data_IF_327892873655
#
_entry.id   IF_327892873655
#
_cell.length_a   1.000
_cell.length_b   1.000
_cell.length_c   1.000
_cell.angle_alpha   90.00
_cell.angle_beta   90.00
_cell.angle_gamma   90.00
#
_symmetry.space_group_name_H-M   'P 1'
#
loop_
_entity.id
_entity.type
_entity.pdbx_description
1 polymer ?
#
# COMPACT_ATOMS: atom_id res chain seq x y z
N UNK A 1 -19.56 -33.59 -28.00
CA UNK A 1 -18.75 -34.44 -28.72
C UNK A 1 -17.56 -33.11 -29.40
N UNK A 2 -16.08 -33.25 -28.98
CA UNK A 2 -14.89 -32.50 -29.50
C UNK A 2 -14.78 -33.27 -30.75
N UNK A 3 -15.18 -32.56 -31.80
CA UNK A 3 -14.80 -32.92 -33.28
C UNK A 3 -13.36 -33.14 -33.25
N UNK A 4 -13.07 -34.45 -33.65
CA UNK A 4 -11.19 -35.25 -34.05
C UNK A 4 -10.48 -33.92 -34.52
N UNK A 5 -10.57 -33.48 -35.48
CA UNK A 5 -10.38 -32.53 -36.14
C UNK A 5 -10.15 -31.20 -36.17
N UNK A 6 -11.32 -30.84 -35.39
CA UNK A 6 -11.38 -29.38 -35.49
C UNK A 6 -10.79 -28.22 -35.34
N UNK A 7 -9.73 -28.49 -34.57
CA UNK A 7 -8.66 -27.31 -34.23
C UNK A 7 -7.67 -27.49 -35.50
N UNK A 8 -7.46 -28.43 -36.05
CA UNK A 8 -6.51 -28.52 -37.84
C UNK A 8 -7.69 -27.80 -38.99
N UNK A 9 -8.59 -27.69 -38.70
CA UNK A 9 -9.66 -27.46 -39.71
C UNK A 9 -9.71 -25.58 -39.41
N UNK A 10 -9.85 -25.54 -38.29
CA UNK A 10 -9.68 -24.31 -38.05
C UNK A 10 -8.67 -23.22 -38.16
N UNK A 11 -7.64 -23.82 -38.00
CA UNK A 11 -6.40 -23.64 -38.54
C UNK A 11 -5.97 -23.48 -39.88
N UNK A 12 -6.25 -24.66 -40.61
CA UNK A 12 -6.25 -24.58 -42.35
C UNK A 12 -7.55 -23.23 -42.76
N UNK A 13 -8.60 -23.09 -42.15
CA UNK A 13 -9.04 -21.92 -42.42
C UNK A 13 -8.95 -20.71 -42.38
N UNK A 14 -7.93 -20.62 -40.72
CA UNK A 14 -7.73 -19.45 -40.94
C UNK A 14 -6.16 -18.81 -41.36
N UNK A 15 -5.81 -19.57 -41.66
CA UNK A 15 -4.22 -19.41 -42.83
C UNK A 15 -5.02 -18.95 -44.25
N UNK A 16 -6.42 -19.31 -44.41
CA UNK A 16 -6.78 -18.84 -46.14
C UNK A 16 -7.31 -17.73 -45.73
N UNK A 17 -7.38 -16.95 -44.47
CA UNK A 17 -7.54 -15.36 -44.29
C UNK A 17 -6.42 -14.62 -44.05
N UNK A 18 -5.30 -15.26 -43.94
CA UNK A 18 -3.88 -14.70 -43.34
C UNK A 18 -3.69 -14.57 -42.28
N UNK A 19 -4.68 -15.52 -41.22
CA UNK A 19 -4.54 -15.29 -40.06
C UNK A 19 -3.34 -17.12 -39.55
N UNK A 20 -1.95 -16.54 -38.56
CA UNK A 20 -1.48 -17.45 -38.52
C UNK A 20 -1.52 -18.03 -37.09
N UNK A 21 -2.63 -19.28 -36.83
CA UNK A 21 -2.93 -19.92 -35.69
C UNK A 21 -1.78 -21.51 -35.10
N UNK A 22 -0.70 -21.32 -34.15
CA UNK A 22 -0.24 -22.52 -34.09
C UNK A 22 -0.95 -23.33 -33.39
N UNK A 23 -0.15 -24.56 -33.33
CA UNK A 23 -0.46 -25.92 -32.85
C UNK A 23 -0.23 -25.69 -31.05
N UNK A 24 -1.28 -26.20 -30.25
CA UNK A 24 -0.88 -26.56 -28.86
C UNK A 24 -2.10 -25.60 -27.91
N UNK A 25 -1.60 -25.49 -26.62
CA UNK A 25 -2.33 -24.88 -25.38
C UNK A 25 -1.22 -23.70 -25.28
N UNK A 26 -1.11 -22.52 -25.74
CA UNK A 26 -0.73 -21.84 -24.77
C UNK A 26 -1.26 -21.42 -23.79
N UNK A 27 -0.65 -21.59 -22.97
CA UNK A 27 -0.96 -20.71 -21.01
C UNK A 27 0.49 -19.64 -21.37
N UNK A 28 -0.50 -18.43 -21.49
CA UNK A 28 0.46 -17.28 -21.02
C UNK A 28 0.68 -17.32 -19.53
N UNK A 29 -0.02 -17.72 -18.89
CA UNK A 29 0.44 -17.05 -17.40
C UNK A 29 -0.03 -18.90 -16.50
N UNK A 30 0.43 -18.28 -15.64
CA UNK A 30 -0.15 -19.81 -14.82
C UNK A 30 -1.40 -19.84 -14.36
N UNK A 31 -1.87 -20.95 -14.24
CA UNK A 31 -3.16 -21.12 -13.80
C UNK A 31 -3.69 -20.57 -12.11
N UNK A 32 -4.45 -19.31 -11.81
CA UNK A 32 -4.63 -19.18 -10.65
C UNK A 32 -6.55 -18.88 -10.86
N UNK A 33 -7.13 -18.91 -9.53
CA UNK A 33 -8.27 -18.58 -9.38
C UNK A 33 -8.91 -17.41 -9.93
N UNK A 34 -7.84 -16.14 -10.16
CA UNK A 34 -8.14 -15.15 -10.51
C UNK A 34 -8.42 -15.45 -12.59
N UNK A 35 -7.62 -16.80 -13.01
CA UNK A 35 -8.21 -17.04 -14.48
C UNK A 35 -9.54 -18.22 -14.65
N UNK A 36 -10.34 -18.42 -13.85
CA UNK A 36 -11.75 -18.80 -13.77
C UNK A 36 -12.78 -17.54 -13.59
N UNK A 37 -12.23 -16.51 -13.40
CA UNK A 37 -13.05 -15.16 -13.73
C UNK A 37 -12.96 -15.20 -15.10
N UNK A 38 -14.41 -14.05 -15.73
CA UNK A 38 -14.79 -13.40 -16.89
C UNK A 38 -14.21 -11.66 -16.21
N UNK A 39 -13.86 -11.30 -17.10
CA UNK A 39 -13.18 -9.61 -16.66
C UNK A 39 -14.75 -8.34 -16.38
N UNK A 40 -15.89 -9.32 -16.41
CA UNK A 40 -16.78 -8.42 -15.81
C UNK A 40 -16.89 -8.80 -14.61
N UNK A 41 -17.02 -10.37 -14.11
CA UNK A 41 -16.88 -10.48 -12.61
C UNK A 41 -15.80 -9.95 -11.72
N UNK A 42 -14.47 -9.96 -12.48
CA UNK A 42 -13.76 -9.47 -11.89
C UNK A 42 -13.58 -8.28 -11.27
N UNK A 43 -14.23 -6.89 -12.19
CA UNK A 43 -14.57 -6.02 -11.90
C UNK A 43 -15.53 -5.74 -10.81
N UNK A 44 -16.33 -6.53 -11.21
CA UNK A 44 -17.48 -6.37 -10.01
C UNK A 44 -17.18 -7.18 -8.34
N UNK A 45 -16.06 -8.12 -8.38
CA UNK A 45 -15.35 -8.24 -7.58
C UNK A 45 -14.82 -7.47 -6.74
N UNK A 46 -13.98 -6.25 -7.30
CA UNK A 46 -13.25 -5.38 -6.91
C UNK A 46 -13.88 -4.33 -6.28
N UNK A 47 -15.04 -3.88 -6.99
CA UNK A 47 -16.25 -3.41 -6.56
C UNK A 47 -16.89 -3.32 -5.20
N UNK A 48 -17.13 -4.64 -4.88
CA UNK A 48 -17.38 -5.37 -4.02
C UNK A 48 -16.47 -5.46 -2.40
N UNK A 49 -15.63 -5.98 -3.35
CA UNK A 49 -13.95 -6.08 -2.22
C UNK A 49 -13.97 -4.26 -1.73
N UNK A 50 -14.02 -3.04 -2.51
CA UNK A 50 -13.88 -2.17 -2.05
C UNK A 50 -15.04 -1.68 -1.26
N UNK A 51 -16.38 -2.15 -1.25
CA UNK A 51 -17.38 -1.68 -0.66
C UNK A 51 -17.21 -2.40 0.62
N UNK A 52 -16.75 -3.70 0.96
CA UNK A 52 -16.44 -4.11 2.25
C UNK A 52 -15.10 -3.73 2.61
N UNK A 53 -13.95 -3.65 2.40
CA UNK A 53 -12.94 -2.84 3.10
C UNK A 53 -13.38 -1.61 3.76
N UNK A 54 -14.57 -0.82 2.73
CA UNK A 54 -14.87 0.13 3.18
C UNK A 54 -15.95 0.48 4.16
N UNK A 55 -17.18 -0.39 4.28
CA UNK A 55 -17.96 -0.72 5.31
C UNK A 55 -18.13 -1.66 6.42
N UNK A 56 -16.92 -3.00 6.34
CA UNK A 56 -16.84 -3.75 7.13
C UNK A 56 -15.51 -3.72 8.44
N UNK A 57 -14.83 -3.13 7.20
CA UNK A 57 -13.59 -3.85 7.84
C UNK A 57 -13.64 -2.31 9.52
N UNK A 58 -12.95 -2.98 10.57
CA UNK A 58 -13.05 -2.22 11.83
C UNK A 58 -12.23 -1.72 12.03
N UNK A 59 -11.44 -0.28 11.40
CA UNK A 59 -10.83 -0.11 11.51
C UNK A 59 -10.24 0.67 12.39
N UNK A 60 -11.31 1.32 13.24
CA UNK A 60 -10.99 1.74 14.89
C UNK A 60 -10.85 1.03 15.83
N UNK A 61 -11.47 -0.44 15.69
CA UNK A 61 -11.29 -1.23 16.79
C UNK A 61 -9.81 -1.78 16.81
N UNK A 62 -9.58 -2.46 15.89
CA UNK A 62 -7.65 -2.15 15.49
C UNK A 62 -7.23 -1.26 16.13
N UNK A 63 -7.58 0.11 15.41
CA UNK A 63 -6.50 0.94 15.98
C UNK A 63 -6.93 1.43 17.40
N UNK A 64 -7.66 1.36 18.15
CA UNK A 64 -7.66 1.19 19.66
C UNK A 64 -6.65 -0.15 20.21
N UNK A 65 -6.99 -1.09 19.95
CA UNK A 65 -6.05 -2.64 20.02
C UNK A 65 -4.60 -2.19 20.14
N UNK A 66 -4.95 -1.92 18.95
CA UNK A 66 -3.18 -1.76 18.31
C UNK A 66 -1.80 -0.39 19.29
N UNK A 67 -3.16 0.69 19.62
CA UNK A 67 -2.23 1.06 20.34
C UNK A 67 -2.12 1.36 21.54
N UNK A 68 -2.69 0.36 22.51
CA UNK A 68 -3.29 -0.14 23.83
C UNK A 68 -1.68 -0.84 24.10
N UNK A 69 -1.13 -1.70 22.88
CA UNK A 69 -0.43 -2.34 23.28
C UNK A 69 1.14 -2.15 22.59
N UNK A 70 1.29 -0.71 21.99
CA UNK A 70 2.63 -0.37 21.55
C UNK A 70 2.54 1.21 21.74
N UNK A 71 1.57 1.31 22.71
CA UNK A 71 2.27 3.27 22.77
C UNK A 71 2.49 3.21 24.58
N UNK A 72 3.45 4.01 24.76
CA UNK A 72 3.66 4.46 25.88
C UNK A 72 3.83 5.42 25.87
N UNK A 73 3.95 6.47 26.72
CA UNK A 73 3.34 7.96 27.17
C UNK A 73 4.66 8.60 26.04
N UNK A 74 5.74 8.40 26.59
CA UNK A 74 6.96 8.25 25.93
C UNK A 74 7.61 8.83 24.49
N UNK A 75 6.53 7.57 23.73
CA UNK A 75 7.45 7.41 22.47
C UNK A 75 5.65 7.93 21.65
N UNK A 76 4.75 8.87 22.32
CA UNK A 76 3.99 9.17 21.46
C UNK A 76 4.01 9.98 20.02
N UNK A 77 5.28 10.95 20.39
CA UNK A 77 5.30 11.87 19.43
C UNK A 77 6.05 10.81 18.33
N UNK A 78 7.00 10.18 18.59
CA UNK A 78 7.81 9.30 17.20
C UNK A 78 6.66 8.53 16.65
N UNK A 79 5.31 7.75 17.32
CA UNK A 79 4.43 6.82 17.17
C UNK A 79 3.64 8.03 15.77
N UNK A 80 3.04 9.08 16.37
CA UNK A 80 2.31 10.32 15.43
C UNK A 80 3.20 10.31 14.24
N UNK A 81 4.44 10.48 14.24
CA UNK A 81 5.03 11.19 12.79
C UNK A 81 5.55 9.56 11.75
N UNK A 82 5.79 8.85 12.58
CA UNK A 82 5.43 7.26 11.82
C UNK A 82 4.28 6.77 11.17
N UNK A 83 3.56 7.00 11.96
CA UNK A 83 1.62 7.03 11.55
C UNK A 83 1.54 7.78 10.07
N UNK A 84 2.07 9.08 10.77
CA UNK A 84 1.40 10.20 9.23
C UNK A 84 2.74 9.77 7.85
N UNK A 85 4.25 9.30 8.04
CA UNK A 85 4.74 9.12 6.74
C UNK A 85 3.97 8.09 6.37
N UNK A 86 3.78 6.67 7.22
CA UNK A 86 3.34 5.85 6.54
C UNK A 86 2.19 5.76 5.63
N UNK A 87 0.75 6.68 6.16
CA UNK A 87 -0.25 7.64 5.78
C UNK A 87 -0.09 8.28 4.29
N UNK A 88 1.19 9.39 4.32
CA UNK A 88 2.05 9.56 2.59
C UNK A 88 2.20 8.59 2.00
N UNK A 89 3.30 7.68 2.24
CA UNK A 89 3.36 6.50 0.93
C UNK A 89 2.73 5.64 0.81
N UNK A 90 1.63 5.74 1.63
CA UNK A 90 0.29 4.88 1.31
C UNK A 90 -0.38 5.07 0.13
N UNK A 91 -0.27 6.73 0.36
CA UNK A 91 -1.48 7.75 -0.47
C UNK A 91 -0.62 8.15 -2.12
N UNK A 92 0.76 8.08 -2.10
CA UNK A 92 1.22 8.08 -2.96
C UNK A 92 1.37 6.75 -3.84
N UNK A 93 1.09 5.46 -3.29
CA UNK A 93 0.98 4.40 -4.07
C UNK A 93 -0.51 4.16 -4.67
N UNK A 94 -1.54 5.03 -4.13
CA UNK A 94 -2.82 4.95 -4.26
C UNK A 94 -3.03 5.99 -5.20
N UNK A 95 -1.99 6.71 -5.52
CA UNK A 95 -2.58 7.72 -6.57
C UNK A 95 -1.33 7.80 -7.53
N UNK A 96 -0.52 6.90 -7.66
CA UNK A 96 -0.14 6.14 -9.12
C UNK A 96 -1.06 5.30 -9.34
N UNK A 97 -2.13 4.33 -8.29
CA UNK A 97 -2.54 3.34 -9.05
C UNK A 97 -4.11 3.66 -9.70
N UNK A 98 -4.28 4.71 -9.15
CA UNK A 98 -5.69 5.81 -9.81
C UNK A 98 -5.39 6.33 -11.26
N UNK A 99 -3.91 6.66 -11.07
CA UNK A 99 -3.46 6.79 -12.73
C UNK A 99 -3.18 5.63 -13.78
N UNK A 100 -3.35 4.56 -13.56
CA UNK A 100 -3.17 3.65 -14.78
C UNK A 100 -4.74 3.65 -15.31
N UNK A 101 -4.10 3.31 -16.82
CA UNK A 101 -5.02 3.79 -18.25
C UNK A 101 -4.99 2.56 -18.80
N UNK A 102 -5.08 1.47 -17.81
CA UNK A 102 -4.47 0.07 -18.62
C UNK A 102 -6.54 -0.65 -19.25
N UNK A 103 -5.68 -0.91 -20.29
CA UNK A 103 -7.03 -1.51 -21.65
C UNK A 103 -8.07 -2.41 -20.35
N UNK A 104 -8.99 -2.21 -20.12
CA UNK A 104 -10.33 -2.90 -19.47
C UNK A 104 -11.17 -3.49 -20.73
N UNK A 105 -11.79 -4.17 -20.89
CA UNK A 105 -13.02 -4.44 -21.60
C UNK A 105 -12.77 -3.77 -23.17
N UNK A 106 -13.68 -3.01 -23.42
CA UNK A 106 -13.66 -2.75 -24.68
C UNK A 106 -13.15 -1.10 -24.77
N UNK A 107 -12.88 -0.48 -23.64
CA UNK A 107 -12.51 0.76 -23.53
C UNK A 107 -10.64 0.48 -23.37
N UNK A 108 -10.53 2.02 -24.14
CA UNK A 108 -9.01 2.05 -24.56
C UNK A 108 -8.41 4.06 -24.36
N UNK A 109 -8.32 4.05 -22.78
CA UNK A 109 -8.13 5.34 -22.55
C UNK A 109 -6.78 5.76 -22.94
N UNK A 110 -6.46 7.05 -23.07
CA UNK A 110 -5.07 7.25 -23.51
C UNK A 110 -4.51 7.16 -22.45
N UNK A 111 -2.90 6.87 -22.58
CA UNK A 111 -1.94 6.79 -21.42
C UNK A 111 -1.06 8.27 -21.01
N UNK A 112 -1.60 8.38 -19.55
CA UNK A 112 -0.65 9.50 -18.99
C UNK A 112 -0.27 8.83 -18.17
N UNK A 113 0.64 8.25 -17.96
CA UNK A 113 1.72 7.72 -16.88
C UNK A 113 2.81 7.20 -18.25
N UNK A 114 4.10 7.33 -17.29
CA UNK A 114 5.42 7.05 -18.50
C UNK A 114 4.88 5.40 -18.66
N UNK A 115 5.31 5.18 -19.80
CA UNK A 115 5.43 4.24 -20.75
C UNK A 115 5.92 2.92 -20.29
N UNK A 116 7.04 3.26 -19.77
CA UNK A 116 7.64 2.06 -18.53
C UNK A 116 7.30 1.74 -17.52
N UNK A 117 6.65 2.26 -17.13
CA UNK A 117 5.54 2.23 -15.37
C UNK A 117 3.92 1.48 -16.36
N UNK A 118 3.34 2.06 -17.03
CA UNK A 118 2.49 1.82 -17.56
C UNK A 118 1.97 0.36 -18.24
N UNK A 119 3.19 -0.07 -18.77
CA UNK A 119 3.39 -1.21 -19.32
C UNK A 119 3.24 -2.21 -18.30
N UNK A 120 3.75 -2.44 -16.84
CA UNK A 120 3.63 -3.09 -16.01
C UNK A 120 2.49 -3.15 -15.66
N UNK A 121 1.73 -1.70 -15.56
CA UNK A 121 0.38 -1.79 -14.85
C UNK A 121 -0.55 -2.45 -16.08
N UNK A 122 -0.30 -2.58 -16.92
CA UNK A 122 -1.37 -3.22 -18.17
C UNK A 122 -1.28 -4.74 -18.24
N UNK A 123 0.52 -4.72 -17.51
CA UNK A 123 0.50 -6.12 -17.23
C UNK A 123 -0.11 -6.87 -16.59
N UNK A 124 -0.12 -6.13 -15.18
CA UNK A 124 -0.64 -6.93 -13.98
C UNK A 124 -2.32 -6.93 -13.94
N UNK A 125 -3.10 -5.64 -14.59
CA UNK A 125 -4.36 -5.72 -15.04
C UNK A 125 -4.91 -6.39 -15.92
N UNK A 126 -4.15 -6.79 -16.81
CA UNK A 126 -4.11 -8.26 -17.92
C UNK A 126 -4.87 -9.54 -17.16
N UNK A 127 -3.84 -9.58 -16.42
CA UNK A 127 -3.46 -10.78 -15.79
C UNK A 127 -4.56 -11.16 -14.36
N UNK A 128 -4.65 -10.15 -13.67
CA UNK A 128 -5.88 -10.00 -13.08
C UNK A 128 -7.60 -9.52 -13.09
N UNK A 129 -7.40 -9.34 -14.57
CA UNK A 129 -8.73 -9.52 -15.10
C UNK A 129 -9.27 -7.77 -14.72
N UNK A 130 -8.67 -6.83 -14.62
CA UNK A 130 -9.09 -5.71 -13.56
C UNK A 130 -9.03 -5.11 -12.30
N UNK A 131 -9.34 -6.83 -11.38
CA UNK A 131 -9.49 -6.60 -10.38
C UNK A 131 -8.33 -6.18 -9.39
N UNK A 132 -6.82 -6.16 -9.76
CA UNK A 132 -5.83 -5.93 -9.00
C UNK A 132 -5.53 -4.51 -8.54
N UNK A 133 -5.32 -3.47 -9.38
CA UNK A 133 -4.62 -2.69 -8.99
C UNK A 133 -6.42 -1.48 -7.62
N UNK A 134 -7.51 -2.06 -8.05
CA UNK A 134 -8.67 -1.37 -7.37
C UNK A 134 -8.43 -1.91 -6.09
N UNK A 135 -8.46 -3.80 -6.29
CA UNK A 135 -8.24 -3.87 -5.23
C UNK A 135 -7.06 -3.41 -3.85
N UNK A 136 -6.22 -3.25 -4.62
CA UNK A 136 -4.66 -2.99 -3.88
C UNK A 136 -5.32 -1.51 -3.34
N UNK A 137 -5.95 -0.74 -3.85
CA UNK A 137 -6.38 0.95 -3.82
C UNK A 137 -7.29 0.65 -2.47
N UNK A 138 -8.61 -0.22 -2.67
CA UNK A 138 -9.52 -0.58 -2.07
C UNK A 138 -8.52 -0.94 -0.31
N UNK A 139 -8.03 -2.29 0.03
CA UNK A 139 -7.11 -2.11 1.25
C UNK A 139 -6.18 -0.70 1.54
N UNK A 140 -5.82 0.29 0.57
CA UNK A 140 -4.61 0.51 1.34
C UNK A 140 -5.68 1.61 1.93
N UNK A 141 -6.60 2.01 1.35
CA UNK A 141 -7.81 2.75 1.90
C UNK A 141 -8.42 2.08 3.36
N UNK A 142 -8.33 1.19 3.54
CA UNK A 142 -8.69 0.65 4.73
C UNK A 142 -7.42 0.51 5.73
N UNK A 143 -6.51 1.04 4.97
CA UNK A 143 -4.92 1.28 5.98
C UNK A 143 -5.05 2.69 6.30
N UNK A 144 -5.43 3.42 5.41
CA UNK A 144 -5.93 5.08 5.69
C UNK A 144 -6.65 5.10 6.50
N UNK A 145 -7.97 4.37 6.29
CA UNK A 145 -8.52 4.79 7.80
C UNK A 145 -8.05 4.56 9.13
N UNK A 146 -7.30 3.24 8.97
CA UNK A 146 -6.62 2.67 10.76
C UNK A 146 -5.77 3.77 10.84
N UNK A 147 -5.01 4.11 10.21
CA UNK A 147 -3.74 5.00 10.00
C UNK A 147 -4.82 6.06 10.94
N UNK A 148 -5.71 7.02 10.63
CA UNK A 148 -6.54 7.92 10.61
C UNK A 148 -6.69 7.71 12.25
N UNK A 149 -7.69 6.64 12.23
CA UNK A 149 -8.32 5.99 13.85
C UNK A 149 -6.98 6.16 14.92
N UNK A 150 -5.77 5.52 14.64
CA UNK A 150 -4.42 5.71 15.16
C UNK A 150 -4.46 6.66 15.74
N UNK A 151 -4.57 7.96 14.64
CA UNK A 151 -3.83 9.52 15.27
C UNK A 151 -4.85 9.60 16.33
N UNK A 152 -6.72 9.48 16.04
CA UNK A 152 -7.66 10.30 16.69
C UNK A 152 -7.23 9.83 18.19
N UNK A 153 -7.04 8.27 17.97
CA UNK A 153 -7.04 7.69 19.41
C UNK A 153 -6.18 8.08 20.08
N UNK A 154 -4.70 8.17 19.63
CA UNK A 154 -3.44 8.81 20.61
C UNK A 154 -3.97 10.41 21.27
N UNK A 155 -4.34 11.31 20.38
CA UNK A 155 -4.80 12.28 20.44
C UNK A 155 -5.89 12.65 21.50
N UNK A 156 -6.58 11.43 21.67
CA UNK A 156 -7.64 11.38 23.26
C UNK A 156 -6.86 10.82 24.52
N UNK A 157 -5.87 9.69 23.90
CA UNK A 157 -4.70 9.59 25.30
C UNK A 157 -3.80 10.31 25.83
N UNK A 158 -3.21 11.31 24.82
CA UNK A 158 -2.34 12.77 24.87
C UNK A 158 -2.77 14.04 24.79
N UNK A 159 -3.87 14.38 25.45
CA UNK A 159 -4.57 15.72 25.12
C UNK A 159 -3.61 16.93 25.31
N UNK A 160 -2.39 16.69 25.22
CA UNK A 160 -1.30 17.97 25.81
C UNK A 160 -0.29 17.99 25.11
N UNK A 161 0.19 17.48 24.27
CA UNK A 161 2.07 17.51 23.48
C UNK A 161 1.82 18.67 22.60
N UNK A 162 0.77 19.64 22.23
CA UNK A 162 0.73 20.57 21.03
C UNK A 162 0.97 21.50 21.51
N UNK A 163 1.49 22.17 23.03
CA UNK A 163 1.98 23.38 22.89
C UNK A 163 2.51 23.85 24.40
N UNK A 164 3.91 23.42 24.34
CA UNK A 164 5.12 23.61 25.24
C UNK A 164 6.77 23.55 24.94
N UNK A 165 6.49 24.22 23.49
CA UNK A 165 8.11 24.60 23.62
C UNK A 165 8.50 25.85 24.45
N UNK A 166 8.59 25.81 25.84
CA UNK A 166 9.45 26.97 26.04
C UNK A 166 10.93 26.42 26.01
N UNK A 167 11.79 26.92 24.96
CA UNK A 167 13.18 27.13 24.93
C UNK A 167 13.38 27.74 26.11
N UNK A 168 13.56 27.59 27.19
CA UNK A 168 14.49 28.12 28.22
C UNK A 168 15.73 27.31 28.84
N UNK A 169 16.83 27.42 28.40
CA UNK A 169 18.15 26.90 29.18
C UNK A 169 19.16 27.62 27.95
N UNK A 170 19.81 28.86 27.78
CA UNK A 170 20.93 28.95 27.30
C UNK A 170 21.48 30.24 28.63
N UNK A 171 23.03 30.14 28.86
CA UNK A 171 23.70 30.92 29.49
C UNK A 171 23.84 30.75 31.46
N UNK A 172 24.69 29.59 31.93
CA UNK A 172 25.42 29.81 32.46
C UNK A 172 26.98 29.26 32.69
N UNK A 173 28.00 29.08 32.02
CA UNK A 173 29.51 29.11 32.48
C UNK A 173 30.20 29.15 33.91
N UNK A 174 30.90 28.26 34.29
CA UNK A 174 31.96 28.72 35.53
C UNK A 174 30.94 28.30 36.51
N UNK A 175 31.55 27.21 36.95
CA UNK A 175 32.55 27.62 38.79
C UNK A 175 33.22 26.52 39.64
N UNK A 176 34.34 26.30 38.67
CA UNK A 176 35.01 25.29 38.96
C UNK A 176 36.35 25.78 40.19
N UNK A 177 36.18 25.08 41.34
CA UNK A 177 37.35 24.68 42.20
C UNK A 177 36.38 24.57 43.43
N UNK A 178 36.20 23.02 44.03
CA UNK A 178 36.44 22.42 45.22
C UNK A 178 37.61 22.55 45.87
N UNK A 179 37.86 23.67 47.04
CA UNK A 179 38.77 23.35 47.75
C UNK A 179 39.12 21.77 48.69
N UNK A 180 40.32 21.67 48.59
CA UNK A 180 41.01 20.06 48.95
C UNK A 180 42.59 20.78 49.36
N UNK A 181 42.82 21.92 49.86
CA UNK A 181 44.07 21.82 51.03
C UNK A 181 44.32 21.18 51.94
N UNK A 182 45.58 19.63 51.90
CA UNK A 182 46.10 19.11 53.31
C UNK A 182 47.27 18.43 52.63
N UNK A 183 48.34 19.64 52.39
CA UNK A 183 49.36 19.54 53.09
C UNK A 183 50.07 17.57 53.04
N UNK A 184 51.45 17.39 52.61
CA UNK A 184 52.60 17.12 53.23
C UNK A 184 53.01 15.38 52.73
N UNK A 185 54.06 15.58 52.63
CA UNK A 185 55.60 14.92 52.92
C UNK A 185 55.90 13.35 51.75
N UNK A 186 56.54 13.48 51.36
CA UNK A 186 57.67 12.23 50.34
C UNK A 186 58.69 11.84 51.40
N UNK A 187 58.35 10.49 51.23
CA UNK A 187 59.92 9.83 51.66
C UNK A 187 59.06 8.19 52.16
N UNK A 188 59.17 7.25 51.13
CA UNK A 188 60.41 6.07 51.69
C UNK A 188 60.36 5.10 50.08
#
# INVERSE_FOLDING_TARGET
AKSKNGGRLLREKLEKIGLNLPAGRRKAANVTLLTSLVEGEAIHLARDFGYVCETEFPAKQVAEYLSRQHCEPQDSYRRKELLHATKQITKELMDLLNQDRSPLCNTRPQHILDPSIQRHLTHFSLISHGFGSPAIVAALTAIQKFLSESLNHLEKMYPGNGSGVTSSQQSSLDVKNKDGSLMNDMKK
#
